data_IF_713641111901
#
_entry.id   IF_713641111901
#
_cell.length_a   1.000
_cell.length_b   1.000
_cell.length_c   1.000
_cell.angle_alpha   90.00
_cell.angle_beta   90.00
_cell.angle_gamma   90.00
#
_symmetry.space_group_name_H-M   'P 1'
#
loop_
_entity.id
_entity.type
_entity.pdbx_description
1 polymer ?
#
# COMPACT_ATOMS: atom_id res chain seq x y z
N UNK A 1 21.10 7.43 -8.53
CA UNK A 1 19.92 6.32 -8.53
C UNK A 1 18.49 7.06 -8.23
N UNK A 2 17.87 6.53 -9.24
CA UNK A 2 16.48 7.15 -9.48
C UNK A 2 15.37 6.13 -8.72
N UNK A 3 15.05 6.00 -7.73
CA UNK A 3 13.78 4.88 -7.57
C UNK A 3 12.12 5.36 -7.96
N UNK A 4 11.42 4.05 -8.13
CA UNK A 4 10.28 4.69 -7.81
C UNK A 4 9.03 3.15 -7.63
N UNK A 5 8.38 3.76 -7.04
CA UNK A 5 6.95 2.83 -6.07
C UNK A 5 5.55 2.68 -6.91
N UNK A 6 6.07 1.68 -6.82
CA UNK A 6 4.15 0.95 -7.73
C UNK A 6 3.39 0.40 -6.72
N UNK A 7 2.11 0.33 -6.89
CA UNK A 7 1.02 -0.43 -5.84
C UNK A 7 0.20 -1.34 -6.81
N UNK A 8 -0.08 -2.55 -6.71
CA UNK A 8 -1.24 -3.35 -7.28
C UNK A 8 -2.11 -3.69 -6.59
N UNK A 9 -3.61 -3.03 -6.63
CA UNK A 9 -4.61 -3.60 -5.81
C UNK A 9 -5.62 -3.70 -6.86
N UNK A 10 -5.73 -5.54 -6.18
CA UNK A 10 -7.02 -6.11 -7.70
C UNK A 10 -7.95 -5.30 -7.16
N UNK A 11 -8.50 -5.09 -8.49
CA UNK A 11 -9.70 -4.26 -8.87
C UNK A 11 -10.44 -2.77 -8.54
N UNK A 12 -9.07 -2.48 -8.35
CA UNK A 12 -8.58 -0.30 -8.19
C UNK A 12 -6.82 -0.38 -9.24
N UNK A 13 -7.07 -0.71 -10.68
CA UNK A 13 -6.43 -0.01 -11.73
C UNK A 13 -6.17 1.34 -11.58
N UNK A 14 -4.74 1.73 -11.74
CA UNK A 14 -4.01 2.87 -11.99
C UNK A 14 -3.51 2.98 -13.42
N UNK A 15 -3.10 3.95 -13.50
CA UNK A 15 -2.41 4.54 -15.02
C UNK A 15 -1.38 4.46 -15.09
N UNK A 16 -0.72 3.58 -14.21
CA UNK A 16 1.07 3.22 -15.32
C UNK A 16 0.93 2.84 -16.57
N UNK A 17 2.04 3.16 -17.18
CA UNK A 17 2.83 2.43 -18.51
C UNK A 17 3.87 1.94 -18.41
N UNK A 18 4.40 1.92 -17.62
CA UNK A 18 5.84 0.99 -17.40
C UNK A 18 5.32 -0.35 -17.67
N UNK A 19 6.09 -1.02 -18.33
CA UNK A 19 6.06 -2.35 -18.76
C UNK A 19 5.78 -3.42 -18.04
N UNK A 20 6.78 -3.95 -16.33
CA UNK A 20 6.28 -4.70 -15.30
C UNK A 20 5.25 -4.49 -14.52
N UNK A 21 4.97 -3.32 -14.68
CA UNK A 21 4.15 -2.20 -13.65
C UNK A 21 3.09 -1.88 -14.35
N UNK A 22 2.30 -2.38 -15.79
CA UNK A 22 1.31 -1.72 -16.60
C UNK A 22 -0.14 -1.86 -15.65
N UNK A 23 -0.88 -0.62 -15.88
CA UNK A 23 -2.22 -0.69 -15.13
C UNK A 23 -2.17 -0.96 -13.45
N UNK A 24 -0.87 -0.45 -12.95
CA UNK A 24 -0.36 -0.35 -11.35
C UNK A 24 -0.76 1.18 -10.72
N UNK A 25 -0.24 1.60 -10.14
CA UNK A 25 -0.65 2.40 -9.31
C UNK A 25 0.60 2.85 -9.23
N UNK A 26 0.88 4.38 -9.57
CA UNK A 26 2.55 5.29 -9.55
C UNK A 26 1.69 5.67 -8.24
N UNK A 27 3.11 5.78 -7.11
CA UNK A 27 3.37 6.55 -6.23
C UNK A 27 3.97 7.80 -6.26
N UNK A 28 4.07 8.78 -5.07
CA UNK A 28 4.67 9.37 -5.40
C UNK A 28 5.68 9.23 -3.99
N UNK A 29 4.63 8.57 -3.17
CA UNK A 29 5.55 7.95 -1.50
C UNK A 29 4.49 7.16 -0.77
N UNK A 30 5.26 6.43 -0.13
CA UNK A 30 4.60 5.33 0.50
C UNK A 30 5.35 5.64 1.93
N UNK A 31 5.00 5.49 3.19
CA UNK A 31 5.42 5.81 4.35
C UNK A 31 4.56 4.62 5.64
N UNK A 32 4.87 4.09 6.38
CA UNK A 32 4.09 3.62 7.21
C UNK A 32 5.60 3.34 8.96
N UNK A 33 4.77 3.31 9.74
CA UNK A 33 5.55 2.98 11.19
C UNK A 33 5.13 1.99 11.81
N UNK A 34 5.81 1.67 12.50
CA UNK A 34 5.69 0.85 13.80
C UNK A 34 6.22 1.05 15.39
N UNK A 35 5.38 1.04 16.28
CA UNK A 35 5.87 1.25 17.74
C UNK A 35 5.93 0.15 18.87
N UNK A 36 7.25 0.15 19.06
CA UNK A 36 7.55 -0.99 19.94
C UNK A 36 6.50 -1.57 21.03
N UNK A 37 6.12 -2.94 21.24
CA UNK A 37 5.33 -3.21 22.56
C UNK A 37 5.86 -2.42 23.69
N UNK A 38 5.16 -2.14 24.75
CA UNK A 38 5.51 -1.30 26.24
C UNK A 38 5.25 -2.60 27.02
N UNK A 39 5.96 -2.10 28.42
CA UNK A 39 6.43 -2.62 29.72
C UNK A 39 5.27 -3.08 30.51
N UNK A 40 4.05 -2.65 29.83
CA UNK A 40 2.16 -2.66 30.27
C UNK A 40 1.61 -4.07 29.54
N UNK A 41 2.37 -4.46 28.81
CA UNK A 41 1.72 -5.45 27.35
C UNK A 41 1.56 -5.17 26.52
N UNK A 42 1.30 -3.89 26.24
CA UNK A 42 0.70 -3.11 24.69
C UNK A 42 1.44 -3.69 23.78
N UNK A 43 1.11 -4.74 22.86
CA UNK A 43 1.69 -5.77 22.18
C UNK A 43 2.24 -4.28 20.84
N UNK A 44 3.47 -5.14 19.84
CA UNK A 44 4.09 -3.86 19.14
C UNK A 44 2.56 -3.86 17.80
N UNK A 45 2.51 -2.59 17.37
CA UNK A 45 1.71 -1.95 16.51
C UNK A 45 2.37 -0.88 14.98
N UNK A 46 1.40 -1.60 14.20
CA UNK A 46 1.68 -0.86 12.87
C UNK A 46 0.89 0.20 12.91
N UNK A 47 0.69 1.53 12.33
CA UNK A 47 -0.09 2.64 12.28
C UNK A 47 -0.19 2.25 10.93
N UNK A 48 -1.51 3.04 10.62
CA UNK A 48 -1.39 3.25 8.63
C UNK A 48 -0.93 3.42 7.96
N UNK A 49 -0.67 2.50 6.75
CA UNK A 49 0.44 3.15 5.79
C UNK A 49 -0.33 4.07 5.22
N UNK A 50 0.45 5.69 4.94
CA UNK A 50 0.32 6.86 4.28
C UNK A 50 0.73 6.63 2.72
N UNK A 51 0.15 7.05 1.79
CA UNK A 51 0.06 6.99 0.21
C UNK A 51 0.05 7.89 -0.41
N UNK A 52 0.83 8.77 -1.22
CA UNK A 52 0.37 10.12 -1.76
C UNK A 52 1.36 9.45 -3.19
N UNK A 53 -0.10 10.05 -4.24
CA UNK A 53 0.40 9.81 -5.83
C UNK A 53 -0.54 10.81 -6.77
N UNK A 54 -0.22 10.79 -7.80
CA UNK A 54 -1.12 11.71 -8.74
C UNK A 54 -2.75 11.39 -9.01
N UNK A 55 -3.18 12.21 -9.47
CA UNK A 55 -4.37 11.65 -9.80
C UNK A 55 -4.66 10.74 -11.01
N UNK A 56 -4.94 9.77 -11.06
CA UNK A 56 -5.39 9.14 -12.12
C UNK A 56 -6.47 8.01 -11.87
N UNK A 57 -6.75 7.22 -12.95
CA UNK A 57 -8.26 6.24 -12.98
C UNK A 57 -8.71 5.45 -11.28
N UNK A 58 -7.46 4.95 -10.85
CA UNK A 58 -7.50 5.01 -9.63
C UNK A 58 -8.20 5.44 -8.50
N UNK A 59 -8.22 6.77 -8.81
CA UNK A 59 -8.72 8.13 -7.89
C UNK A 59 -10.02 7.62 -7.13
N UNK A 60 -11.31 7.79 -8.00
CA UNK A 60 -12.46 7.48 -7.50
C UNK A 60 -12.65 6.53 -7.22
N UNK A 61 -11.90 5.43 -7.31
CA UNK A 61 -12.71 3.85 -6.75
C UNK A 61 -11.59 3.67 -5.42
N UNK A 62 -10.56 4.46 -5.41
CA UNK A 62 -10.36 4.28 -4.22
C UNK A 62 -10.63 5.60 -3.21
N UNK A 63 -11.88 6.46 -3.62
CA UNK A 63 -12.79 6.81 -2.65
C UNK A 63 -14.14 5.90 -2.62
N UNK A 64 -14.16 5.53 -2.98
CA UNK A 64 -15.59 4.66 -3.16
C UNK A 64 -15.50 3.55 -1.99
N UNK A 65 -13.82 3.19 -2.37
CA UNK A 65 -13.08 2.09 -1.97
C UNK A 65 -13.34 2.33 -0.15
N UNK A 66 -13.34 3.62 0.18
CA UNK A 66 -12.91 4.16 1.38
C UNK A 66 -14.81 4.15 2.39
N UNK A 67 -15.65 4.67 1.19
CA UNK A 67 -17.10 5.09 1.93
C UNK A 67 -17.69 3.88 2.02
N UNK A 68 -17.02 2.69 1.37
CA UNK A 68 -17.99 1.33 1.19
C UNK A 68 -17.62 0.27 1.85
N UNK A 69 -16.25 0.84 2.38
CA UNK A 69 -15.65 0.20 3.69
C UNK A 69 -14.38 -1.40 2.81
N UNK A 70 -14.42 -1.53 1.80
CA UNK A 70 -14.08 -2.71 0.84
C UNK A 70 -13.09 -3.05 1.96
N UNK A 71 -12.69 -4.75 2.00
CA UNK A 71 -11.77 -5.18 2.36
C UNK A 71 -11.36 -5.43 0.85
N UNK A 72 -9.66 -5.05 1.25
CA UNK A 72 -8.41 -5.31 -0.14
C UNK A 72 -7.80 -6.26 0.71
N UNK A 73 -7.98 -7.61 -0.25
CA UNK A 73 -7.33 -8.89 0.30
C UNK A 73 -5.87 -9.07 0.38
N UNK A 74 -5.45 -8.77 -0.91
CA UNK A 74 -3.91 -8.50 -1.51
C UNK A 74 -3.58 -7.19 -2.08
N UNK A 75 -2.52 -6.63 -1.40
CA UNK A 75 -1.85 -5.14 -1.78
C UNK A 75 -0.18 -5.67 -1.99
N UNK A 76 -0.32 -5.11 -3.21
CA UNK A 76 1.35 -5.47 -3.15
C UNK A 76 2.09 -3.88 -3.90
N UNK A 77 2.95 -3.79 -3.07
CA UNK A 77 3.54 -2.17 -3.93
C UNK A 77 5.14 -2.43 -3.76
N UNK A 78 5.70 -2.14 -4.80
CA UNK A 78 7.39 -2.29 -5.29
C UNK A 78 8.43 -1.34 -5.66
N UNK A 79 9.54 -1.05 -4.98
CA UNK A 79 10.13 -0.24 -5.82
C UNK A 79 11.33 -0.76 -6.28
N UNK A 80 11.07 -0.15 -7.38
CA UNK A 80 12.54 -0.97 -8.32
C UNK A 80 13.40 0.47 -8.68
N UNK A 81 14.85 0.04 -9.12
CA UNK A 81 15.40 1.48 -9.75
C UNK A 81 14.97 1.53 -11.24
N UNK A 82 15.42 2.93 -11.82
CA UNK A 82 15.39 3.44 -12.81
C UNK A 82 15.69 1.85 -13.90
N UNK A 83 16.80 1.52 -13.54
CA UNK A 83 17.36 0.54 -14.49
C UNK A 83 15.89 -0.76 -14.16
N UNK A 84 14.86 -0.64 -13.64
CA UNK A 84 14.06 -1.69 -13.62
C UNK A 84 14.40 -2.93 -12.35
N UNK A 85 15.18 -2.72 -11.61
CA UNK A 85 16.12 -4.05 -10.67
C UNK A 85 14.73 -3.45 -9.16
N UNK A 86 14.59 -4.69 -8.87
CA UNK A 86 13.70 -4.50 -7.60
C UNK A 86 14.30 -4.48 -6.84
N UNK A 87 13.92 -3.47 -5.84
CA UNK A 87 14.71 -3.34 -4.40
C UNK A 87 13.69 -3.39 -3.22
N UNK A 88 12.58 -3.42 -3.06
CA UNK A 88 11.61 -3.72 -2.06
C UNK A 88 10.71 -4.06 -2.53
N UNK A 89 9.96 -4.93 -1.88
CA UNK A 89 8.51 -5.34 -1.95
C UNK A 89 7.70 -5.45 -0.46
N UNK A 90 6.59 -4.95 -0.67
CA UNK A 90 5.39 -4.90 0.39
C UNK A 90 4.42 -5.69 -0.01
N UNK A 91 3.95 -6.75 1.19
CA UNK A 91 2.85 -7.63 0.79
C UNK A 91 1.57 -6.90 1.98
N UNK A 92 0.50 -6.88 1.33
CA UNK A 92 -0.15 -6.25 2.86
C UNK A 92 -1.59 -7.43 2.16
N UNK A 93 -2.02 -7.56 3.66
CA UNK A 93 -3.19 -8.71 3.25
C UNK A 93 -4.57 -8.13 4.27
N UNK A 94 -5.72 -8.40 4.06
CA UNK A 94 -6.37 -8.06 5.19
C UNK A 94 -6.65 -6.50 5.20
N UNK A 95 -6.69 -5.79 3.95
CA UNK A 95 -6.67 -3.97 4.42
C UNK A 95 -8.20 -3.81 3.60
N UNK A 96 -8.18 -2.50 4.37
CA UNK A 96 -9.23 -1.20 3.74
C UNK A 96 -8.41 0.13 4.19
N UNK A 97 -9.03 1.06 3.58
CA UNK A 97 -8.76 2.00 3.13
C UNK A 97 -9.88 3.05 4.68
N UNK A 98 -9.06 3.77 5.20
CA UNK A 98 -9.17 4.51 6.29
C UNK A 98 -9.23 5.55 6.33
N UNK A 99 -8.74 6.44 5.37
CA UNK A 99 -9.34 8.25 4.70
C UNK A 99 -8.79 7.86 3.68
N UNK A 100 -9.44 8.88 2.35
CA UNK A 100 -9.11 9.50 1.15
C UNK A 100 -9.41 10.78 0.89
N UNK A 101 -8.18 11.09 0.46
CA UNK A 101 -8.05 12.87 -0.03
C UNK A 101 -7.68 13.01 -1.02
N UNK A 102 -8.75 14.47 -1.63
CA UNK A 102 -8.60 14.57 -2.74
C UNK A 102 -8.29 16.41 -2.89
N UNK A 103 -7.08 16.56 -3.63
CA UNK A 103 -6.70 18.42 -3.88
C UNK A 103 -6.38 18.41 -5.53
N UNK A 104 -6.82 19.46 -5.73
CA UNK A 104 -6.90 19.72 -7.03
C UNK A 104 -6.99 21.12 -7.00
N UNK A 105 -6.09 22.12 -7.86
CA UNK A 105 -6.02 23.30 -8.03
C UNK A 105 -5.85 23.65 -9.10
N UNK A 106 -6.01 25.16 -9.41
CA UNK A 106 -5.52 25.58 -10.64
C UNK A 106 -4.09 25.84 -11.09
N UNK A 107 -3.40 25.71 -10.36
CA UNK A 107 -2.16 26.05 -10.40
C UNK A 107 -1.32 24.87 -11.05
N UNK A 108 -0.77 25.38 -12.63
CA UNK A 108 -0.54 24.19 -13.79
C UNK A 108 1.45 23.65 -12.86
N UNK A 109 1.90 24.05 -12.19
CA UNK A 109 3.00 23.50 -11.32
C UNK A 109 2.56 22.76 -10.55
N UNK A 110 1.50 22.31 -10.34
CA UNK A 110 1.25 21.35 -9.17
C UNK A 110 -0.19 20.94 -9.63
N UNK A 111 -0.05 19.58 -10.44
CA UNK A 111 -1.22 18.67 -10.53
C UNK A 111 -2.04 18.01 -9.32
N UNK A 112 -3.04 18.06 -9.86
CA UNK A 112 -4.20 17.48 -8.89
C UNK A 112 -3.27 16.02 -8.03
N UNK A 113 -3.61 15.97 -6.71
CA UNK A 113 -3.04 14.64 -6.37
C UNK A 113 -4.23 13.96 -5.17
N UNK A 114 -4.18 12.84 -4.73
CA UNK A 114 -4.55 12.40 -3.61
C UNK A 114 -3.90 11.68 -3.12
N UNK A 115 -4.50 11.18 -1.81
CA UNK A 115 -3.72 10.34 -0.83
C UNK A 115 -4.69 9.61 0.08
N UNK A 116 -4.17 8.53 0.79
CA UNK A 116 -5.03 7.40 1.08
C UNK A 116 -4.49 6.62 2.36
N UNK A 117 -4.66 6.13 3.21
CA UNK A 117 -4.12 5.56 4.41
C UNK A 117 -4.62 3.97 4.02
N UNK A 118 -3.99 3.24 4.85
CA UNK A 118 -4.24 1.94 4.76
C UNK A 118 -4.09 1.02 5.94
N UNK A 119 -5.42 0.79 6.25
CA UNK A 119 -4.99 -0.55 7.49
C UNK A 119 -4.92 -1.62 7.13
N UNK A 120 -4.02 -2.52 7.55
CA UNK A 120 -3.94 -3.87 7.36
C UNK A 120 -3.82 -5.12 8.21
N UNK A 121 -4.17 -6.22 8.11
CA UNK A 121 -4.04 -7.17 9.10
C UNK A 121 -3.13 -7.98 9.20
N UNK A 122 -2.28 -7.72 7.78
CA UNK A 122 -0.56 -8.84 7.68
C UNK A 122 0.14 -8.02 6.83
N UNK A 123 1.42 -8.27 6.89
CA UNK A 123 2.17 -7.46 5.94
C UNK A 123 3.43 -8.33 5.94
N UNK A 124 3.90 -8.23 4.91
CA UNK A 124 5.28 -8.53 4.56
C UNK A 124 6.56 -7.83 3.63
N UNK A 125 7.01 -7.66 3.99
CA UNK A 125 7.96 -6.50 3.64
C UNK A 125 9.87 -7.87 3.62
N UNK A 126 9.99 -7.45 2.24
CA UNK A 126 11.23 -7.98 1.68
C UNK A 126 12.36 -6.95 1.06
N UNK A 127 13.37 -6.79 1.26
CA UNK A 127 14.33 -6.52 0.61
C UNK A 127 15.24 -6.91 -0.01
N UNK A 128 15.90 -6.59 -1.08
CA UNK A 128 16.88 -7.33 -1.91
C UNK A 128 18.32 -6.44 -2.10
N UNK A 129 19.03 -7.31 -1.41
CA UNK A 129 20.30 -6.46 -1.38
C UNK A 129 20.69 -7.03 -2.67
N UNK A 130 21.70 -6.18 -3.21
CA UNK A 130 22.29 -5.92 -4.59
C UNK A 130 23.40 -7.16 -4.10
N UNK A 131 23.31 -7.70 -5.28
CA UNK A 131 24.27 -9.25 -5.53
C UNK A 131 23.92 -10.48 -4.45
N UNK A 132 22.87 -10.13 -3.53
CA UNK A 132 22.14 -11.36 -2.99
C UNK A 132 21.27 -12.09 -3.09
N UNK A 133 21.67 -13.67 -2.95
CA UNK A 133 20.64 -14.60 -3.59
C UNK A 133 19.55 -14.37 -3.08
N UNK A 134 19.43 -14.16 -1.54
CA UNK A 134 18.55 -14.07 -1.27
C UNK A 134 17.66 -12.56 -0.16
N UNK A 135 16.74 -12.45 -0.62
CA UNK A 135 15.95 -11.17 0.21
C UNK A 135 16.41 -11.55 1.87
N UNK A 136 16.17 -10.24 2.53
CA UNK A 136 15.93 -10.17 4.31
C UNK A 136 14.27 -9.50 4.24
N UNK A 137 13.94 -10.51 4.77
CA UNK A 137 12.05 -10.43 5.23
C UNK A 137 12.03 -10.26 6.52
N UNK A 138 11.01 -9.38 6.62
CA UNK A 138 10.22 -9.32 8.01
C UNK A 138 8.57 -9.72 7.46
N UNK A 139 7.92 -10.54 8.32
CA UNK A 139 6.31 -10.71 8.57
C UNK A 139 5.65 -9.85 10.05
N UNK A 140 4.48 -9.67 9.89
CA UNK A 140 3.99 -9.07 10.90
C UNK A 140 2.44 -9.72 10.88
N UNK A 141 1.67 -9.79 11.77
CA UNK A 141 0.67 -10.06 11.68
C UNK A 141 -0.84 -9.53 13.21
N UNK A 142 -1.91 -8.68 12.83
CA UNK A 142 -2.45 -7.91 13.64
C UNK A 142 -2.96 -9.23 14.83
N UNK A 143 -3.13 -8.34 16.56
CA UNK A 143 -3.61 -9.47 16.99
C UNK A 143 -4.82 -9.86 16.82
N UNK A 144 -5.82 -9.03 15.78
CA UNK A 144 -6.90 -9.63 15.21
C UNK A 144 -6.94 -10.73 14.55
N UNK A 145 -5.76 -10.56 13.78
CA UNK A 145 -5.81 -11.98 12.91
C UNK A 145 -5.12 -13.12 13.60
N UNK A 146 -4.67 -13.15 14.91
CA UNK A 146 -4.16 -14.15 15.83
C UNK A 146 -5.16 -15.25 16.16
N UNK A 147 -6.46 -14.22 16.45
CA UNK A 147 -7.60 -14.66 17.32
C UNK A 147 -8.30 -15.56 15.94
N UNK A 148 -9.46 -15.81 16.69
CA UNK A 148 -10.79 -16.51 15.85
C UNK A 148 -10.79 -15.77 14.73
N UNK A 149 -10.90 -16.90 13.37
CA UNK A 149 -11.31 -15.92 12.10
C UNK A 149 -12.54 -14.77 12.18
N UNK A 150 -12.50 -13.61 11.78
CA UNK A 150 -13.50 -12.93 11.44
C UNK A 150 -14.58 -13.15 10.52
N UNK A 151 -15.42 -12.69 10.70
CA UNK A 151 -16.31 -13.06 9.86
C UNK A 151 -16.09 -12.18 8.37
N UNK A 152 -16.33 -12.74 7.63
CA UNK A 152 -16.07 -12.33 6.14
C UNK A 152 -16.60 -10.72 5.89
N UNK A 153 -15.66 -9.79 5.37
CA UNK A 153 -16.35 -8.58 4.98
C UNK A 153 -16.70 -8.42 3.84
N UNK A 154 -17.59 -7.38 3.35
CA UNK A 154 -18.34 -7.41 2.22
C UNK A 154 -17.42 -6.14 1.07
N UNK A 155 -17.07 -6.99 0.00
CA UNK A 155 -16.34 -5.86 -0.82
C UNK A 155 -15.55 -6.12 -1.50
N UNK A 156 -14.05 -6.67 -1.56
CA UNK A 156 -13.07 -6.42 -2.09
C UNK A 156 -13.16 -6.68 -3.76
N UNK A 157 -14.15 -7.27 -4.43
CA UNK A 157 -13.34 -7.80 -5.85
C UNK A 157 -14.58 -7.10 -6.80
N UNK A 158 -14.88 -6.30 -6.78
CA UNK A 158 -15.86 -5.20 -7.10
C UNK A 158 -15.14 -4.43 -8.89
#
# INVERSE_FOLDING_TARGET
MTYATYMKISGIPGDCAEPAHKDWIELLNCSNSVSAPDSHGRPAQYMDMAINKYLDRSSPLLALACTEGWRLEEILVETTTDAGTKVMEIRLSDATITNHNLSSGGDPNHPAYDSFSLKFGMMEWSYFPAGAAEPVKCAWKSEELRGPAAAPRRGAAR
#
